data_IF_687999793112
#
_entry.id   IF_687999793112
#
_cell.length_a   1.000
_cell.length_b   1.000
_cell.length_c   1.000
_cell.angle_alpha   90.00
_cell.angle_beta   90.00
_cell.angle_gamma   90.00
#
_symmetry.space_group_name_H-M   'P 1'
#
loop_
_entity.id
_entity.type
_entity.pdbx_description
1 polymer ?
#
# COMPACT_ATOMS: atom_id res chain seq x y z
N UNK A 1 -2.74 7.81 14.24
CA UNK A 1 -3.19 6.91 12.95
C UNK A 1 -4.57 7.36 12.02
N UNK A 2 -4.06 6.88 11.13
CA UNK A 2 -5.31 7.01 9.91
C UNK A 2 -6.45 6.45 9.92
N UNK A 3 -7.53 7.19 9.90
CA UNK A 3 -9.09 6.58 10.53
C UNK A 3 -9.96 7.35 9.42
N UNK A 4 -10.80 6.49 8.97
CA UNK A 4 -11.71 7.22 8.37
C UNK A 4 -11.61 7.50 6.50
N UNK A 5 -13.13 8.43 6.32
CA UNK A 5 -13.01 8.31 4.60
C UNK A 5 -12.20 9.41 4.12
N UNK A 6 -11.94 9.09 2.82
CA UNK A 6 -10.93 10.03 1.97
C UNK A 6 -12.44 10.78 0.94
N UNK A 7 -12.93 12.47 0.95
CA UNK A 7 -11.69 13.31 1.46
C UNK A 7 -12.29 14.00 2.48
N UNK A 8 -13.65 13.19 3.13
CA UNK A 8 -14.15 14.19 4.34
C UNK A 8 -13.32 13.74 5.56
N UNK A 9 -12.64 12.56 6.05
CA UNK A 9 -11.97 12.46 7.00
C UNK A 9 -10.60 12.46 6.86
N UNK A 10 -9.86 12.32 6.01
CA UNK A 10 -8.86 12.31 5.69
C UNK A 10 -8.34 13.03 4.07
N UNK A 11 -7.45 13.83 3.94
CA UNK A 11 -7.07 14.36 2.98
C UNK A 11 -6.58 13.27 2.16
N UNK A 12 -6.01 13.66 0.69
CA UNK A 12 -5.38 12.70 -0.15
C UNK A 12 -4.16 12.65 0.09
N UNK A 13 -3.61 13.39 0.58
CA UNK A 13 -2.35 13.75 1.07
C UNK A 13 -1.53 12.51 2.02
N UNK A 14 -2.71 12.87 3.34
CA UNK A 14 -2.81 12.12 4.42
C UNK A 14 -2.83 10.65 3.74
N UNK A 15 -3.62 10.24 2.95
CA UNK A 15 -4.58 9.01 2.57
C UNK A 15 -3.12 8.37 1.79
N UNK A 16 -2.22 9.46 1.12
CA UNK A 16 -0.98 9.02 0.61
C UNK A 16 0.20 8.69 1.82
N UNK A 17 0.28 9.10 2.94
CA UNK A 17 0.90 8.95 3.86
C UNK A 17 0.58 7.26 4.53
N UNK A 18 -0.61 7.37 4.64
CA UNK A 18 -1.08 5.85 5.24
C UNK A 18 -1.16 4.80 4.05
N UNK A 19 -0.76 4.80 2.65
CA UNK A 19 -0.28 3.91 1.90
C UNK A 19 0.94 3.81 1.84
N UNK A 20 1.45 4.36 2.40
CA UNK A 20 3.00 4.20 2.46
C UNK A 20 3.86 3.93 3.74
N UNK A 21 2.54 4.21 4.92
CA UNK A 21 2.85 3.24 5.98
C UNK A 21 2.38 1.98 5.94
N UNK A 22 1.13 1.64 4.97
CA UNK A 22 1.00 0.67 4.98
C UNK A 22 1.64 -0.30 4.35
N UNK A 23 2.38 -0.03 2.94
CA UNK A 23 3.84 -0.29 2.75
C UNK A 23 4.54 -0.98 3.36
N UNK A 24 5.47 -0.23 4.23
CA UNK A 24 6.28 -0.35 5.12
C UNK A 24 6.58 -1.57 5.98
N UNK A 25 5.20 -1.25 6.18
CA UNK A 25 4.27 -2.39 7.31
C UNK A 25 4.60 -3.95 6.79
N UNK A 26 4.17 -3.29 5.54
CA UNK A 26 3.98 -5.54 4.65
C UNK A 26 5.41 -5.71 4.62
N UNK A 27 6.49 -4.44 4.04
CA UNK A 27 7.87 -5.10 3.77
C UNK A 27 8.44 -5.58 5.33
N UNK A 28 7.96 -4.74 6.43
CA UNK A 28 8.26 -5.56 7.67
C UNK A 28 8.28 -6.59 7.95
N UNK A 29 6.91 -7.23 8.01
CA UNK A 29 6.29 -8.42 7.55
C UNK A 29 7.18 -9.48 6.96
N UNK A 30 7.45 -9.27 5.47
CA UNK A 30 7.79 -9.99 4.83
C UNK A 30 9.41 -10.28 5.46
N UNK A 31 10.12 -9.09 6.12
CA UNK A 31 11.30 -9.07 6.17
C UNK A 31 11.25 -10.22 7.63
N UNK A 32 10.90 -10.30 8.31
CA UNK A 32 10.55 -10.65 9.70
C UNK A 32 10.54 -12.43 9.36
N UNK A 33 9.49 -13.13 8.38
CA UNK A 33 9.04 -13.63 7.37
C UNK A 33 10.50 -14.49 7.18
N UNK A 34 11.52 -13.60 6.23
CA UNK A 34 12.87 -13.79 5.61
C UNK A 34 13.91 -13.75 6.73
N UNK A 35 13.96 -14.06 7.55
CA UNK A 35 14.74 -13.69 9.08
C UNK A 35 15.78 -12.75 9.01
N UNK A 36 14.95 -11.69 8.35
CA UNK A 36 15.62 -10.55 7.97
C UNK A 36 16.32 -9.65 6.67
N UNK A 37 16.39 -11.08 6.08
CA UNK A 37 17.01 -10.97 4.91
C UNK A 37 16.06 -10.71 3.36
N UNK A 38 16.22 -9.35 3.20
CA UNK A 38 15.33 -8.59 2.10
C UNK A 38 15.74 -8.93 0.79
N UNK A 39 17.48 -9.08 0.93
CA UNK A 39 17.55 -9.63 -0.04
C UNK A 39 16.71 -10.82 -1.21
N UNK A 40 16.35 -11.86 -0.08
CA UNK A 40 15.50 -12.64 -1.21
C UNK A 40 14.40 -11.94 -1.19
N UNK A 41 13.82 -10.83 -1.26
CA UNK A 41 13.02 -10.49 -1.94
C UNK A 41 13.02 -10.08 -3.42
N UNK A 42 12.67 -11.04 -4.55
CA UNK A 42 13.44 -10.62 -5.77
C UNK A 42 12.90 -9.45 -6.64
N UNK A 43 11.54 -9.26 -6.09
CA UNK A 43 10.39 -8.82 -6.75
C UNK A 43 8.78 -8.32 -6.16
N UNK A 44 8.48 -7.04 -6.16
CA UNK A 44 7.40 -7.05 -6.03
C UNK A 44 6.12 -7.05 -6.97
N UNK A 45 5.62 -8.16 -7.07
CA UNK A 45 4.63 -9.09 -8.17
C UNK A 45 3.34 -7.74 -8.35
N UNK A 46 2.55 -7.94 -7.36
CA UNK A 46 1.08 -6.79 -7.32
C UNK A 46 1.03 -6.19 -6.27
N UNK A 47 0.44 -5.10 -6.44
CA UNK A 47 -0.17 -4.70 -4.90
C UNK A 47 -1.71 -4.06 -5.65
N UNK A 48 -2.40 -4.27 -4.52
CA UNK A 48 -4.18 -4.08 -4.09
C UNK A 48 -4.23 -3.31 -2.80
N UNK A 49 -4.61 -2.03 -3.59
CA UNK A 49 -4.84 -0.84 -2.49
C UNK A 49 -6.22 -0.56 -1.77
N UNK A 50 -6.83 -0.56 -1.35
CA UNK A 50 -8.41 -0.18 -0.50
C UNK A 50 -8.24 0.72 -0.10
N UNK A 51 -9.02 1.61 -0.82
CA UNK A 51 -9.30 3.10 0.09
C UNK A 51 -10.79 2.96 0.01
N UNK A 52 -10.79 3.68 1.88
CA UNK A 52 -12.10 3.81 2.76
C UNK A 52 -12.39 5.46 1.95
N UNK A 53 -13.66 5.57 1.61
CA UNK A 53 -14.02 6.88 0.50
C UNK A 53 -15.25 7.08 0.09
N UNK A 54 -15.90 8.63 -0.39
CA UNK A 54 -16.86 9.04 -0.04
C UNK A 54 -17.42 8.19 -1.63
N UNK A 55 -18.48 7.77 -1.87
CA UNK A 55 -19.20 7.74 -2.90
C UNK A 55 -18.63 7.74 -4.50
N UNK A 56 -18.08 9.51 -4.49
CA UNK A 56 -18.00 9.98 -5.39
C UNK A 56 -16.03 10.35 -5.59
N UNK A 57 -15.40 9.70 -4.69
CA UNK A 57 -14.38 10.43 -4.78
C UNK A 57 -13.46 9.06 -5.89
N UNK A 58 -12.50 9.80 -6.56
CA UNK A 58 -12.27 9.36 -7.75
C UNK A 58 -10.61 9.56 -7.57
N UNK A 59 -10.06 9.12 -6.59
CA UNK A 59 -8.42 9.63 -6.36
C UNK A 59 -7.26 8.52 -6.02
N UNK A 60 -8.42 7.19 -5.79
CA UNK A 60 -7.71 6.07 -5.56
C UNK A 60 -6.27 5.68 -5.63
N UNK A 61 -5.95 6.27 -7.41
CA UNK A 61 -4.93 5.81 -7.74
C UNK A 61 -3.60 6.90 -7.31
N UNK A 62 -4.05 7.84 -6.76
CA UNK A 62 -3.13 9.09 -5.98
C UNK A 62 -2.75 8.81 -4.77
N UNK A 63 -3.59 7.87 -4.75
CA UNK A 63 -3.40 7.41 -2.94
C UNK A 63 -2.55 6.19 -2.83
N UNK A 64 -2.67 5.27 -3.89
CA UNK A 64 -1.76 4.24 -4.19
C UNK A 64 -0.64 4.70 -4.73
N UNK A 65 -0.26 5.78 -4.97
CA UNK A 65 1.15 5.95 -5.44
C UNK A 65 1.90 6.10 -4.49
N UNK A 66 1.56 6.43 -3.16
CA UNK A 66 2.39 6.71 -1.68
C UNK A 66 2.87 5.29 -1.90
N UNK A 67 1.93 4.23 -2.00
CA UNK A 67 2.87 2.90 -1.68
C UNK A 67 3.87 2.31 -2.82
N UNK A 68 2.93 2.56 -4.38
CA UNK A 68 3.81 2.33 -5.28
C UNK A 68 5.24 3.00 -5.39
N UNK A 69 5.47 4.28 -5.12
CA UNK A 69 6.78 5.25 -5.72
C UNK A 69 7.71 4.35 -4.17
N UNK A 70 7.05 3.91 -2.85
CA UNK A 70 7.60 3.67 -2.17
C UNK A 70 8.29 2.31 -2.32
N UNK A 71 7.74 1.54 -3.52
CA UNK A 71 8.54 0.09 -3.66
C UNK A 71 9.39 0.40 -4.74
N UNK A 72 9.10 1.33 -5.26
CA UNK A 72 10.14 1.13 -6.61
C UNK A 72 11.27 2.33 -5.87
N UNK A 73 10.99 3.08 -4.68
CA UNK A 73 12.55 3.61 -4.15
C UNK A 73 13.37 2.46 -3.41
N UNK A 74 13.00 1.74 -2.59
CA UNK A 74 13.22 0.13 -2.14
C UNK A 74 14.34 -0.50 -2.83
N UNK A 75 13.49 -1.24 -4.03
CA UNK A 75 13.52 -2.45 -4.51
C UNK A 75 13.81 -1.61 -5.68
N UNK A 76 14.36 -0.50 -6.44
CA UNK A 76 14.77 0.02 -8.06
C UNK A 76 13.29 -0.87 -8.72
N UNK A 77 14.11 -1.31 -10.06
CA UNK A 77 13.32 -2.29 -11.05
C UNK A 77 12.46 -3.51 -10.40
N UNK A 78 13.32 -4.02 -9.55
CA UNK A 78 12.30 -5.10 -8.97
C UNK A 78 11.23 -4.67 -8.41
N UNK A 79 11.04 -3.05 -7.88
CA UNK A 79 9.89 -2.75 -7.24
C UNK A 79 8.61 -2.22 -8.39
N UNK A 80 8.85 -2.58 -9.29
CA UNK A 80 7.82 -2.38 -10.49
C UNK A 80 7.07 -3.18 -10.46
N UNK A 81 5.50 -3.12 -10.32
CA UNK A 81 4.38 -4.00 -10.29
C UNK A 81 3.20 -4.06 -10.80
N UNK A 82 2.16 -4.72 -10.53
CA UNK A 82 0.92 -4.47 -11.22
C UNK A 82 0.51 -4.09 -10.21
N UNK A 83 -0.99 -3.18 -10.22
CA UNK A 83 -1.70 -2.49 -9.06
C UNK A 83 -2.94 -2.47 -9.45
N UNK A 84 -3.82 -2.81 -8.27
CA UNK A 84 -5.21 -2.14 -8.75
C UNK A 84 -5.82 -1.61 -7.34
N UNK A 85 -6.44 -0.21 -7.60
CA UNK A 85 -7.05 0.61 -6.75
C UNK A 85 -8.52 0.42 -6.97
N UNK A 86 -9.17 0.42 -5.32
CA UNK A 86 -9.79 0.21 -5.15
C UNK A 86 -10.97 0.94 -4.21
N UNK A 87 -12.04 1.69 -4.16
CA UNK A 87 -12.47 2.41 -3.07
C UNK A 87 -13.69 1.49 -2.40
N UNK A 88 -13.72 1.34 -1.10
CA UNK A 88 -14.30 0.75 -0.26
C UNK A 88 -15.41 2.04 0.72
N UNK A 89 -16.25 1.09 1.01
CA UNK A 89 -17.81 2.05 1.94
C UNK A 89 -16.51 2.26 3.34
N UNK A 90 -16.17 1.58 3.72
CA UNK A 90 -15.37 1.31 5.08
C UNK A 90 -14.06 0.07 5.19
N UNK A 91 -13.26 -0.05 5.74
CA UNK A 91 -12.20 -0.83 6.07
C UNK A 91 -12.18 -1.49 7.60
N UNK A 92 -12.08 -2.67 7.57
CA UNK A 92 -11.63 -3.39 9.38
C UNK A 92 -11.17 -1.95 10.09
N UNK A 93 -11.74 -1.50 11.27
CA UNK A 93 -11.23 -0.87 12.50
C UNK A 93 -11.32 0.48 12.32
N UNK A 94 -12.23 0.38 10.87
CA UNK A 94 -12.36 2.50 10.58
C UNK A 94 -11.08 2.53 9.26
N UNK A 95 -10.07 1.58 9.45
CA UNK A 95 -8.68 2.16 8.22
C UNK A 95 -9.07 3.03 7.52
N UNK A 96 -8.18 4.11 7.09
CA UNK A 96 -8.44 5.01 5.65
C UNK A 96 -8.02 3.63 4.29
N UNK A 97 -6.68 2.75 4.66
CA UNK A 97 -6.14 2.46 3.51
C UNK A 97 -5.85 1.24 4.27
N UNK A 98 -6.21 0.54 3.26
CA UNK A 98 -5.71 -1.16 3.29
C UNK A 98 -5.09 -1.88 2.31
N UNK A 99 -3.37 -2.11 2.53
CA UNK A 99 -2.83 -2.42 1.50
C UNK A 99 -2.16 -4.17 1.30
N UNK A 100 -2.49 -4.59 0.00
CA UNK A 100 -1.99 -6.09 0.26
C UNK A 100 -1.12 -6.39 -1.00
N UNK A 101 -0.08 -6.91 -0.69
CA UNK A 101 1.61 -6.88 -1.05
C UNK A 101 1.76 -8.21 -1.90
N UNK A 102 2.03 -8.53 -3.19
CA UNK A 102 2.86 -10.18 -3.61
C UNK A 102 4.19 -9.72 -3.84
N UNK A 103 4.80 -10.69 -3.09
CA UNK A 103 6.18 -10.08 -3.23
C UNK A 103 6.49 -11.88 -3.89
N UNK A 104 7.64 -11.80 -4.13
CA UNK A 104 8.34 -13.29 -5.30
C UNK A 104 9.52 -13.02 -4.95
N UNK A 105 9.97 -14.45 -3.98
CA UNK A 105 10.84 -14.62 -3.27
C UNK A 105 11.61 -15.75 -3.77
N UNK A 106 12.96 -15.62 -3.32
CA UNK A 106 14.11 -16.75 -3.56
C UNK A 106 14.31 -17.79 -2.09
N UNK A 107 14.19 -19.24 -2.38
CA UNK A 107 14.38 -20.17 -1.52
C UNK A 107 16.26 -20.15 -0.58
#
# INVERSE_FOLDING_TARGET
MFKGTVPTCQSIEDAQKAAEVCGLNAIAVASNSLDGDLDRITRVLSLRVYVACDPAFEGHSTVANGVSDLMVAIFGDSGRHTRVAMGAISLPLGATVEVEVVFEIKS
#
